data_IF_422287181783
#
_entry.id   IF_422287181783
#
_cell.length_a   1.000
_cell.length_b   1.000
_cell.length_c   1.000
_cell.angle_alpha   90.00
_cell.angle_beta   90.00
_cell.angle_gamma   90.00
#
_symmetry.space_group_name_H-M   'P 1'
#
loop_
_entity.id
_entity.type
_entity.pdbx_description
1 polymer ?
#
# COMPACT_ATOMS: atom_id res chain seq x y z
N UNK A 1 -30.40 -11.86 -0.87
CA UNK A 1 -29.57 -11.50 0.17
C UNK A 1 -27.72 -11.33 0.06
N UNK A 2 -27.03 -11.34 -1.27
CA UNK A 2 -25.86 -11.12 -1.41
C UNK A 2 -25.51 -9.60 -1.85
N UNK A 3 -26.58 -8.39 -1.58
CA UNK A 3 -26.04 -7.48 -2.01
C UNK A 3 -25.98 -6.03 -0.31
N UNK A 4 -25.90 -6.79 0.53
CA UNK A 4 -26.42 -6.37 2.02
C UNK A 4 -24.79 -6.79 2.52
N UNK A 5 -24.37 -7.69 2.16
CA UNK A 5 -23.00 -8.30 2.95
C UNK A 5 -21.83 -6.96 1.90
N UNK A 6 -21.89 -6.81 1.15
CA UNK A 6 -20.85 -6.01 0.70
C UNK A 6 -20.80 -4.94 0.89
N UNK A 7 -22.00 -4.14 0.79
CA UNK A 7 -22.19 -2.91 1.25
C UNK A 7 -21.39 -2.61 2.74
N UNK A 8 -21.58 -3.70 3.59
CA UNK A 8 -20.89 -3.18 5.24
C UNK A 8 -19.42 -3.73 4.61
N UNK A 9 -18.65 -4.39 4.20
CA UNK A 9 -17.32 -4.71 3.74
C UNK A 9 -16.52 -3.15 3.17
N UNK A 10 -17.53 -2.60 2.00
CA UNK A 10 -17.25 -1.38 1.64
C UNK A 10 -17.03 -0.49 2.55
N UNK A 11 -17.91 -0.16 3.62
CA UNK A 11 -17.98 0.44 4.55
C UNK A 11 -16.58 0.61 5.32
N UNK A 12 -16.47 -0.73 5.92
CA UNK A 12 -15.43 -1.09 7.02
C UNK A 12 -13.66 -0.51 6.45
N UNK A 13 -13.80 -0.84 4.74
CA UNK A 13 -12.91 -0.57 4.03
C UNK A 13 -12.42 0.87 3.89
N UNK A 14 -13.46 1.42 3.55
CA UNK A 14 -13.41 2.71 3.49
C UNK A 14 -13.19 3.47 4.97
N UNK A 15 -13.81 3.12 6.14
CA UNK A 15 -13.54 3.53 7.41
C UNK A 15 -11.74 3.17 7.90
N UNK A 16 -11.55 2.18 7.02
CA UNK A 16 -9.86 1.57 7.81
C UNK A 16 -8.76 2.58 7.03
N UNK A 17 -9.23 2.77 5.76
CA UNK A 17 -8.23 3.78 4.84
C UNK A 17 -8.44 4.84 4.96
N UNK A 18 -9.46 5.61 5.79
CA UNK A 18 -9.91 7.07 6.00
C UNK A 18 -8.79 7.42 7.42
N UNK A 19 -9.08 6.24 8.29
CA UNK A 19 -8.22 6.63 9.29
C UNK A 19 -6.50 6.30 8.71
N UNK A 20 -5.78 5.71 8.52
CA UNK A 20 -4.40 5.34 7.86
C UNK A 20 -4.50 6.54 7.10
N UNK A 21 -5.12 7.03 6.79
CA UNK A 21 -4.85 8.26 5.32
C UNK A 21 -4.74 9.41 6.92
N UNK A 22 -5.41 9.64 8.07
CA UNK A 22 -4.91 10.42 9.14
C UNK A 22 -3.79 10.41 9.68
N UNK A 23 -3.13 9.25 9.93
CA UNK A 23 -1.91 8.34 10.08
C UNK A 23 -0.76 8.96 8.98
N UNK A 24 -0.96 8.67 7.68
CA UNK A 24 -0.21 9.84 6.58
C UNK A 24 0.16 11.23 6.45
N UNK A 25 -1.14 11.88 6.76
CA UNK A 25 -1.67 12.78 6.67
C UNK A 25 -0.77 13.81 7.94
N UNK A 26 -0.90 13.39 9.19
CA UNK A 26 -0.20 13.76 10.32
C UNK A 26 1.17 13.69 9.85
N UNK A 27 2.08 12.77 9.73
CA UNK A 27 3.21 12.84 8.93
C UNK A 27 4.06 13.49 8.09
N UNK A 28 2.87 13.79 6.64
CA UNK A 28 3.19 14.48 6.06
C UNK A 28 3.65 15.87 6.08
N UNK A 29 2.38 16.69 7.34
CA UNK A 29 2.18 18.06 7.74
C UNK A 29 3.93 17.88 8.58
N UNK A 30 3.80 17.11 9.63
CA UNK A 30 5.25 16.80 10.46
C UNK A 30 6.65 16.99 9.41
N UNK A 31 6.66 16.28 8.30
CA UNK A 31 7.62 17.15 7.32
C UNK A 31 7.68 18.05 6.95
N UNK A 32 6.94 18.84 6.67
CA UNK A 32 6.28 19.72 5.77
C UNK A 32 6.78 21.08 6.75
N UNK A 33 6.41 20.91 8.06
CA UNK A 33 6.97 22.17 9.33
C UNK A 33 8.33 21.95 9.34
N UNK A 34 9.22 20.89 9.23
CA UNK A 34 10.49 20.54 9.73
C UNK A 34 10.92 21.11 8.25
N UNK A 35 10.79 20.92 7.14
CA UNK A 35 11.61 21.29 5.76
C UNK A 35 11.29 23.01 5.70
N UNK A 36 9.90 23.58 5.87
CA UNK A 36 9.62 24.39 5.47
C UNK A 36 9.23 25.57 6.94
N UNK A 37 9.69 25.28 7.77
CA UNK A 37 10.36 26.27 8.83
C UNK A 37 8.76 27.21 9.24
N UNK A 38 7.29 26.41 9.39
CA UNK A 38 6.08 27.03 10.08
C UNK A 38 5.51 27.70 9.82
N UNK A 39 4.87 26.98 8.28
CA UNK A 39 3.78 27.35 7.38
C UNK A 39 2.64 26.61 8.07
N UNK A 40 2.89 25.38 8.57
CA UNK A 40 1.54 24.69 8.72
C UNK A 40 1.33 24.13 9.97
N UNK A 41 1.81 24.86 10.94
CA UNK A 41 1.28 24.86 12.50
C UNK A 41 -0.24 24.73 12.69
N UNK A 42 -0.77 25.10 12.85
CA UNK A 42 -2.35 25.19 13.04
C UNK A 42 -2.54 23.94 12.40
N UNK A 43 -2.69 23.72 11.10
CA UNK A 43 -2.77 22.58 10.21
C UNK A 43 -2.22 20.80 11.09
N UNK A 44 -1.06 20.86 11.20
CA UNK A 44 -0.03 20.17 12.61
C UNK A 44 -0.71 19.91 13.40
N UNK A 45 -1.34 20.77 14.07
CA UNK A 45 -2.25 20.86 15.43
C UNK A 45 -3.14 20.25 15.37
N UNK A 46 -4.06 20.49 14.41
CA UNK A 46 -5.49 19.68 13.90
C UNK A 46 -5.19 18.61 13.32
N UNK A 47 -4.29 17.49 13.14
CA UNK A 47 -4.10 16.87 12.65
C UNK A 47 -3.47 15.50 13.31
N UNK A 48 -2.96 16.16 14.44
CA UNK A 48 -2.64 15.60 15.79
C UNK A 48 -4.05 15.13 16.35
N UNK A 49 -4.77 16.16 16.22
CA UNK A 49 -5.96 16.09 17.37
C UNK A 49 -6.86 15.36 17.12
N UNK A 50 -7.08 14.89 15.44
CA UNK A 50 -7.98 14.22 14.84
C UNK A 50 -7.16 12.94 14.83
N UNK A 51 -5.59 12.89 14.69
CA UNK A 51 -5.34 11.39 15.07
C UNK A 51 -5.31 10.90 16.58
N UNK A 52 -5.55 11.33 17.30
CA UNK A 52 -5.38 11.36 18.86
C UNK A 52 -7.33 10.94 19.19
N UNK A 53 -8.03 11.11 18.61
CA UNK A 53 -9.44 11.17 18.32
C UNK A 53 -9.65 9.69 18.10
N UNK A 54 -9.02 9.34 17.26
CA UNK A 54 -8.59 8.26 16.54
C UNK A 54 -7.85 6.55 17.25
N UNK A 55 -7.00 7.10 18.01
CA UNK A 55 -6.17 6.09 18.81
C UNK A 55 -6.39 4.75 19.52
N UNK A 56 -7.90 5.43 20.34
CA UNK A 56 -8.82 4.06 20.36
C UNK A 56 -9.28 3.10 19.48
N UNK A 57 -9.38 3.34 18.36
CA UNK A 57 -10.05 2.50 17.18
C UNK A 57 -9.11 1.08 16.93
N UNK A 58 -9.97 0.25 16.48
CA UNK A 58 -9.24 -1.14 16.26
C UNK A 58 -8.44 -0.92 15.65
N UNK A 59 -8.74 -0.37 14.45
CA UNK A 59 -7.76 -0.63 13.02
C UNK A 59 -6.55 0.00 13.45
N UNK A 60 -6.62 1.02 13.95
CA UNK A 60 -4.92 1.71 14.50
C UNK A 60 -4.16 1.15 15.65
N UNK A 61 -5.15 0.78 16.63
CA UNK A 61 -4.50 0.22 17.83
C UNK A 61 -3.46 -1.42 16.77
N UNK A 62 -4.04 -2.00 16.04
CA UNK A 62 -3.73 -3.38 15.02
C UNK A 62 -2.23 -2.66 14.63
N UNK A 63 -2.45 -1.28 13.99
CA UNK A 63 -0.87 -0.99 12.92
C UNK A 63 -0.40 -0.50 14.00
N UNK A 64 -0.57 0.09 15.38
CA UNK A 64 0.46 0.53 15.96
C UNK A 64 0.62 -0.38 16.97
N UNK A 65 0.52 -1.18 17.29
CA UNK A 65 0.62 -2.65 18.57
C UNK A 65 1.24 -1.82 19.63
N UNK A 66 2.72 -2.16 19.91
CA UNK A 66 3.77 -1.58 21.26
C UNK A 66 4.11 0.02 20.99
N UNK A 67 3.65 0.39 19.72
CA UNK A 67 5.08 1.31 19.17
C UNK A 67 4.43 2.69 20.67
N UNK A 68 5.12 3.30 21.15
CA UNK A 68 4.79 4.86 21.69
C UNK A 68 4.96 5.85 20.59
N UNK A 69 4.38 5.74 19.61
CA UNK A 69 3.55 6.95 18.55
C UNK A 69 2.04 6.94 18.48
N UNK A 70 1.69 7.66 17.78
CA UNK A 70 2.43 9.26 17.30
C UNK A 70 2.58 9.95 18.52
N UNK A 71 3.91 10.56 18.01
CA UNK A 71 4.62 11.94 19.12
C UNK A 71 4.02 12.91 18.65
N UNK A 72 4.53 13.87 19.26
CA UNK A 72 4.40 15.43 18.77
C UNK A 72 5.61 15.48 17.77
N UNK A 73 5.36 16.58 16.96
CA UNK A 73 6.48 16.77 16.14
C UNK A 73 7.99 17.57 16.45
N UNK A 74 7.94 17.69 17.79
CA UNK A 74 8.84 18.13 18.04
C UNK A 74 9.50 16.42 19.12
N UNK A 75 9.25 15.76 19.59
CA UNK A 75 9.58 14.57 20.11
C UNK A 75 9.52 13.50 19.40
N UNK A 76 9.42 13.52 17.72
CA UNK A 76 9.66 12.38 16.83
C UNK A 76 10.70 11.58 17.86
N UNK A 77 10.56 10.10 17.33
CA UNK A 77 11.49 9.32 17.37
C UNK A 77 11.11 7.89 16.47
N UNK A 78 11.99 6.94 16.16
CA UNK A 78 11.71 5.57 15.84
C UNK A 78 10.42 5.01 15.70
N UNK A 79 9.49 5.33 16.43
CA UNK A 79 8.00 4.16 16.49
C UNK A 79 7.48 5.64 15.51
N UNK A 80 7.56 6.52 15.33
CA UNK A 80 6.71 7.35 14.67
C UNK A 80 7.26 6.78 13.55
N UNK A 81 8.49 6.96 12.75
CA UNK A 81 9.05 6.15 11.19
C UNK A 81 8.54 4.97 11.25
N UNK A 82 8.31 3.95 12.18
CA UNK A 82 7.60 2.57 12.13
C UNK A 82 6.17 2.25 11.52
N UNK A 83 5.19 3.75 12.81
CA UNK A 83 4.07 3.81 12.09
C UNK A 83 3.31 4.39 11.03
N UNK A 84 4.03 5.10 10.94
CA UNK A 84 4.11 5.79 9.03
C UNK A 84 4.25 4.78 8.34
N UNK A 85 5.57 3.88 8.18
CA UNK A 85 5.79 2.70 7.61
C UNK A 85 4.77 1.74 7.21
N UNK A 86 4.35 1.68 7.82
CA UNK A 86 3.37 0.62 8.28
C UNK A 86 1.64 0.79 8.00
N UNK A 87 1.41 2.07 8.38
CA UNK A 87 0.23 2.67 7.72
C UNK A 87 0.20 2.58 6.27
N UNK A 88 1.05 3.44 5.56
CA UNK A 88 1.40 3.72 3.93
C UNK A 88 1.67 2.14 3.25
N UNK A 89 2.15 1.23 4.03
CA UNK A 89 2.38 -0.18 3.26
C UNK A 89 0.70 -0.44 3.82
N UNK A 90 0.33 -0.99 4.18
CA UNK A 90 -1.32 -1.19 4.68
C UNK A 90 -2.16 -0.30 3.73
N UNK A 91 -1.94 0.48 3.34
CA UNK A 91 -2.88 1.48 2.37
C UNK A 91 -2.32 0.86 0.89
N UNK A 92 -1.34 0.78 0.87
CA UNK A 92 -0.38 0.38 -0.58
C UNK A 92 -0.79 -1.10 -0.70
N UNK A 93 -0.85 -1.69 -0.05
CA UNK A 93 -1.31 -3.19 -0.03
C UNK A 93 -2.99 -3.55 -0.30
N UNK A 94 -3.80 -2.55 0.38
CA UNK A 94 -5.02 -2.54 0.17
C UNK A 94 -5.27 -2.22 -1.35
N UNK A 95 -4.74 -1.18 -1.60
CA UNK A 95 -4.91 -0.55 -2.88
C UNK A 95 -4.61 -1.43 -4.09
N UNK A 96 -3.81 -2.32 -3.66
CA UNK A 96 -3.12 -3.57 -4.48
C UNK A 96 -4.22 -4.07 -4.62
N UNK A 97 -5.10 -4.79 -3.37
CA UNK A 97 -5.49 -6.04 -3.27
C UNK A 97 -7.15 -5.68 -4.02
N UNK A 98 -7.41 -4.43 -3.94
CA UNK A 98 -8.35 -3.92 -4.01
C UNK A 98 -8.42 -3.06 -6.03
N UNK A 99 -7.52 -2.71 -6.30
CA UNK A 99 -7.42 -2.35 -7.39
C UNK A 99 -7.86 -3.65 -8.73
N UNK A 100 -8.80 -3.66 -9.34
CA UNK A 100 -9.30 -4.34 -10.17
C UNK A 100 -7.82 -4.78 -11.45
N UNK A 101 -7.18 -3.79 -11.29
CA UNK A 101 -6.20 -3.99 -12.23
C UNK A 101 -5.63 -5.49 -12.35
N UNK A 102 -6.46 -6.25 -13.59
CA UNK A 102 -5.62 -7.68 -13.62
C UNK A 102 -4.32 -7.56 -14.01
N UNK A 103 -3.49 -8.90 -13.48
CA UNK A 103 -2.52 -8.96 -14.14
C UNK A 103 -2.08 -8.49 -15.06
N UNK A 104 -3.00 -8.85 -16.64
CA UNK A 104 -3.15 -8.88 -17.93
C UNK A 104 -3.05 -7.42 -18.07
N UNK A 105 -3.93 -6.36 -17.27
CA UNK A 105 -2.99 -4.91 -17.65
C UNK A 105 -2.01 -4.68 -17.13
N UNK A 106 -1.29 -4.98 -16.26
CA UNK A 106 0.23 -4.64 -15.85
C UNK A 106 1.26 -5.42 -17.07
N UNK A 107 0.41 -6.75 -17.18
CA UNK A 107 1.59 -7.77 -18.02
C UNK A 107 1.89 -7.00 -19.74
N UNK A 108 0.53 -6.50 -19.98
CA UNK A 108 0.27 -5.74 -21.38
C UNK A 108 1.04 -4.63 -21.04
N UNK A 109 0.80 -3.51 -20.42
CA UNK A 109 1.52 -2.48 -20.53
C UNK A 109 3.14 -2.45 -20.70
N UNK A 110 3.60 -3.52 -20.17
CA UNK A 110 5.16 -3.85 -20.20
C UNK A 110 5.35 -4.97 -21.02
N UNK A 111 4.03 -5.18 -22.19
CA UNK A 111 4.70 -6.17 -23.19
C UNK A 111 5.97 -5.84 -24.13
N UNK A 112 6.49 -4.85 -24.28
CA UNK A 112 7.56 -4.21 -25.06
C UNK A 112 8.85 -4.57 -24.47
N UNK A 113 9.03 -4.19 -22.87
CA UNK A 113 9.86 -5.07 -22.45
C UNK A 113 10.01 -6.09 -22.03
N UNK A 114 8.96 -6.67 -21.57
CA UNK A 114 8.98 -8.20 -21.40
C UNK A 114 9.27 -9.05 -22.59
N UNK A 115 9.02 -8.85 -23.66
CA UNK A 115 9.66 -9.45 -24.78
C UNK A 115 10.89 -8.82 -25.18
N UNK A 116 11.75 -7.79 -24.91
CA UNK A 116 12.80 -7.72 -25.07
C UNK A 116 13.99 -8.50 -24.25
N UNK A 117 13.62 -9.16 -23.35
CA UNK A 117 14.64 -10.50 -22.56
C UNK A 117 13.77 -11.51 -22.55
N UNK A 118 12.70 -11.84 -22.98
CA UNK A 118 12.42 -13.09 -23.29
C UNK A 118 13.26 -13.67 -24.91
N UNK A 119 13.97 -15.08 -24.78
CA UNK A 119 14.67 -15.67 -26.22
C UNK A 119 13.37 -16.09 -26.47
N UNK A 120 13.20 -16.27 -27.85
CA UNK A 120 12.58 -17.06 -28.70
C UNK A 120 12.52 -18.74 -28.28
N UNK A 121 13.56 -19.25 -28.12
CA UNK A 121 14.33 -20.63 -28.30
C UNK A 121 13.87 -20.75 -26.37
N UNK A 122 13.52 -19.60 -25.14
CA UNK A 122 13.34 -20.38 -24.03
C UNK A 122 11.94 -21.03 -23.54
N UNK A 123 12.19 -22.30 -22.63
CA UNK A 123 10.96 -23.02 -22.47
C UNK A 123 9.99 -22.22 -21.83
N UNK A 124 8.87 -22.65 -21.67
CA UNK A 124 7.55 -21.92 -21.30
C UNK A 124 8.10 -21.60 -19.88
N UNK A 125 8.52 -22.40 -18.96
CA UNK A 125 8.47 -22.25 -17.99
C UNK A 125 9.76 -21.17 -17.46
N UNK A 126 10.95 -20.90 -18.56
CA UNK A 126 11.77 -20.25 -18.22
C UNK A 126 11.09 -18.64 -18.62
N UNK A 127 10.41 -18.95 -19.23
CA UNK A 127 9.39 -17.51 -19.84
C UNK A 127 8.65 -16.61 -18.60
N UNK A 128 8.31 -17.67 -18.03
CA UNK A 128 7.15 -17.53 -16.68
C UNK A 128 8.32 -17.31 -15.89
N UNK A 129 9.51 -17.88 -15.07
CA UNK A 129 10.16 -17.36 -14.15
C UNK A 129 11.16 -16.29 -14.48
N UNK A 130 11.70 -15.31 -15.94
CA UNK A 130 11.99 -14.22 -15.95
C UNK A 130 11.09 -13.27 -15.83
N UNK A 131 9.57 -13.19 -16.33
CA UNK A 131 8.97 -12.93 -15.81
C UNK A 131 8.40 -12.39 -14.49
N UNK A 132 7.97 -13.18 -13.82
CA UNK A 132 8.29 -13.19 -12.25
C UNK A 132 8.85 -12.38 -11.69
N UNK A 133 10.57 -12.60 -12.13
CA UNK A 133 11.22 -12.38 -11.26
C UNK A 133 11.74 -10.82 -11.58
N UNK A 134 11.22 -10.48 -13.05
CA UNK A 134 11.37 -8.86 -13.32
C UNK A 134 9.96 -8.29 -12.91
N UNK A 135 8.82 -8.94 -12.30
CA UNK A 135 7.42 -8.29 -11.85
C UNK A 135 8.28 -8.05 -10.76
N UNK A 136 8.79 -8.95 -9.56
CA UNK A 136 9.36 -8.78 -8.20
C UNK A 136 10.15 -7.98 -8.16
N UNK A 137 10.72 -7.65 -8.63
CA UNK A 137 11.46 -6.14 -8.64
C UNK A 137 11.09 -4.84 -8.67
N UNK A 138 9.72 -4.84 -9.43
CA UNK A 138 9.11 -3.92 -9.36
C UNK A 138 7.84 -3.75 -8.52
N UNK A 139 6.69 -5.25 -8.03
CA UNK A 139 5.88 -4.86 -7.17
C UNK A 139 5.95 -6.05 -6.19
N UNK A 140 5.43 -5.61 -5.06
CA UNK A 140 5.74 -6.72 -3.75
C UNK A 140 4.46 -8.02 -4.22
N UNK A 141 5.11 -8.74 -4.97
CA UNK A 141 4.25 -9.91 -5.90
C UNK A 141 4.03 -11.19 -4.28
N UNK A 142 3.26 -11.49 -4.40
CA UNK A 142 3.28 -13.08 -4.13
C UNK A 142 2.65 -14.24 -5.46
N UNK A 143 4.38 -14.37 -5.04
CA UNK A 143 4.80 -15.82 -6.19
C UNK A 143 3.50 -16.87 -6.61
N UNK A 144 2.84 -17.27 -5.45
CA UNK A 144 2.24 -18.24 -5.16
C UNK A 144 0.20 -17.24 -5.39
N UNK A 145 0.70 -16.91 -6.67
CA UNK A 145 -1.18 -15.67 -6.58
C UNK A 145 -1.55 -16.66 -8.00
N UNK A 146 -2.13 -17.58 -7.69
CA UNK A 146 -2.79 -17.90 -8.42
C UNK A 146 -3.55 -17.22 -10.19
N UNK A 147 -3.98 -15.77 -9.46
CA UNK A 147 -4.13 -14.55 -10.76
C UNK A 147 -3.10 -14.43 -11.42
N UNK A 148 -1.96 -14.33 -10.53
CA UNK A 148 -0.91 -13.74 -11.28
C UNK A 148 -0.25 -15.44 -12.58
N UNK A 149 -0.61 -16.46 -11.86
CA UNK A 149 0.34 -17.15 -12.74
C UNK A 149 -0.50 -17.49 -13.76
N UNK A 150 -2.12 -17.43 -13.41
CA UNK A 150 -2.82 -17.56 -14.73
C UNK A 150 -2.55 -16.73 -15.45
N UNK A 151 -2.44 -15.29 -15.35
CA UNK A 151 -2.35 -14.26 -16.52
C UNK A 151 -1.13 -14.19 -16.85
N UNK A 152 0.25 -14.49 -16.56
CA UNK A 152 1.40 -15.14 -17.08
C UNK A 152 1.38 -16.35 -17.99
N UNK A 153 0.32 -17.30 -17.37
CA UNK A 153 0.61 -18.23 -19.13
C UNK A 153 -0.40 -17.81 -19.75
N UNK A 154 -1.27 -16.75 -20.13
CA UNK A 154 -1.58 -16.51 -21.32
C UNK A 154 -1.05 -15.76 -21.89
N UNK A 155 0.16 -15.03 -20.96
CA UNK A 155 0.67 -13.70 -21.81
C UNK A 155 1.90 -14.25 -22.41
N UNK A 156 2.51 -15.78 -22.54
CA UNK A 156 3.66 -16.50 -22.75
C UNK A 156 2.76 -17.27 -24.11
N UNK A 157 1.87 -17.74 -24.41
CA UNK A 157 1.38 -18.46 -25.50
C UNK A 157 1.16 -17.37 -26.59
#
# INVERSE_FOLDING_TARGET
MKTCVNRRRILIILLILKQLYFICNYYRLVRNEIVHCGTGRVELRQAKTELNNLTDDLAISNIRGHLNAPNDFTNLNFDDQVLFSRAARTICDRIYKDSKYGWDVVLENYRTKINSFILSNDSEEKKKARILNFLSQMYPINVNDSRLIESISHFVV
#
